data_IF_201882651271
#
_entry.id   IF_201882651271
#
_cell.length_a   1.000
_cell.length_b   1.000
_cell.length_c   1.000
_cell.angle_alpha   90.00
_cell.angle_beta   90.00
_cell.angle_gamma   90.00
#
_symmetry.space_group_name_H-M   'P 1'
#
loop_
_entity.id
_entity.type
_entity.pdbx_description
1 polymer ?
#
# COMPACT_ATOMS: atom_id res chain seq x y z
N UNK A 1 -15.06 -0.47 5.85
CA UNK A 1 -15.69 -1.27 4.61
C UNK A 1 -14.70 -1.11 3.92
N UNK A 2 -13.89 -2.54 3.73
CA UNK A 2 -12.85 -2.40 2.71
C UNK A 2 -13.33 -2.29 1.72
N UNK A 3 -11.86 -2.03 1.14
CA UNK A 3 -12.59 -1.15 -0.41
C UNK A 3 -11.77 -3.01 -1.40
N UNK A 4 -12.38 -3.39 -2.11
CA UNK A 4 -12.47 -4.76 -2.73
C UNK A 4 -10.68 -4.45 -4.01
N UNK A 5 -9.74 -5.23 -3.66
CA UNK A 5 -8.36 -5.06 -4.13
C UNK A 5 -8.77 -5.75 -5.32
N UNK A 6 -8.27 -4.97 -6.22
CA UNK A 6 -8.23 -5.63 -7.51
C UNK A 6 -7.37 -6.59 -8.03
N UNK A 7 -7.49 -7.63 -7.99
CA UNK A 7 -6.91 -9.10 -7.83
C UNK A 7 -6.66 -9.54 -9.71
N UNK A 8 -5.69 -8.75 -10.06
CA UNK A 8 -5.22 -9.77 -11.10
C UNK A 8 -4.47 -11.15 -10.88
N UNK A 9 -4.94 -12.17 -10.99
CA UNK A 9 -4.42 -13.46 -11.15
C UNK A 9 -3.63 -13.86 -12.02
N UNK A 10 -3.02 -13.89 -12.48
CA UNK A 10 -1.46 -15.00 -13.61
C UNK A 10 -0.82 -15.86 -13.00
N UNK A 11 -1.12 -17.44 -13.16
CA UNK A 11 -0.82 -18.93 -12.64
C UNK A 11 0.90 -18.70 -13.20
N UNK A 12 1.92 -19.27 -11.97
CA UNK A 12 2.57 -20.37 -12.37
C UNK A 12 3.03 -20.71 -11.27
N UNK A 13 3.42 -22.68 -11.33
CA UNK A 13 3.62 -23.26 -10.42
C UNK A 13 5.44 -23.31 -10.65
N UNK A 14 5.80 -23.40 -9.73
CA UNK A 14 7.55 -23.94 -9.45
C UNK A 14 8.20 -23.54 -8.41
N UNK A 15 8.73 -23.81 -7.15
CA UNK A 15 9.66 -22.96 -6.18
C UNK A 15 10.84 -22.76 -7.12
N UNK A 16 11.70 -21.71 -7.08
CA UNK A 16 13.67 -21.41 -6.95
C UNK A 16 13.19 -20.08 -6.03
N UNK A 17 14.55 -20.13 -5.25
CA UNK A 17 14.74 -19.08 -4.77
C UNK A 17 14.83 -18.06 -5.10
N UNK A 18 13.96 -16.86 -5.39
CA UNK A 18 13.66 -15.71 -6.32
C UNK A 18 15.05 -14.85 -5.85
N UNK A 19 15.58 -14.56 -6.73
CA UNK A 19 16.45 -13.18 -7.06
C UNK A 19 15.65 -12.37 -7.18
N UNK A 20 14.95 -11.03 -6.63
CA UNK A 20 14.43 -10.03 -7.15
C UNK A 20 15.38 -9.50 -8.02
N UNK A 21 14.90 -9.91 -9.37
CA UNK A 21 16.07 -9.03 -10.54
C UNK A 21 15.48 -7.70 -10.65
N UNK A 22 14.15 -7.33 -10.40
CA UNK A 22 13.09 -5.99 -10.48
C UNK A 22 11.93 -6.18 -10.49
N UNK A 23 11.11 -5.12 -10.28
CA UNK A 23 9.73 -5.06 -10.35
C UNK A 23 8.67 -6.11 -11.19
N UNK A 24 9.16 -6.62 -12.06
CA UNK A 24 8.66 -7.70 -12.78
C UNK A 24 8.05 -9.04 -12.45
N UNK A 25 8.70 -9.30 -10.98
CA UNK A 25 8.20 -10.50 -10.10
C UNK A 25 7.94 -9.51 -8.73
N UNK A 26 6.30 -9.58 -8.97
CA UNK A 26 5.55 -9.06 -7.74
C UNK A 26 5.17 -10.36 -7.34
N UNK A 27 5.28 -10.77 -5.68
CA UNK A 27 4.46 -12.40 -4.74
C UNK A 27 3.10 -11.70 -5.02
N UNK A 28 2.55 -12.74 -5.07
CA UNK A 28 0.93 -12.72 -4.46
C UNK A 28 1.07 -12.41 -2.92
N UNK A 29 -0.53 -11.73 -3.16
CA UNK A 29 -0.57 -11.43 -1.54
C UNK A 29 0.35 -10.44 -0.52
N UNK A 30 1.09 -9.65 -1.31
CA UNK A 30 2.05 -9.06 -0.52
C UNK A 30 1.86 -7.97 -0.37
N UNK A 31 0.67 -7.16 0.09
CA UNK A 31 0.40 -6.00 0.44
C UNK A 31 1.43 -5.01 1.64
N UNK A 32 2.29 -5.80 2.17
CA UNK A 32 3.27 -5.58 2.96
C UNK A 32 4.46 -4.54 2.31
N UNK A 33 4.63 -5.32 1.18
CA UNK A 33 5.39 -5.09 0.19
C UNK A 33 4.85 -3.71 -0.96
N UNK A 34 3.47 -2.79 -0.78
CA UNK A 34 3.01 -2.17 -1.57
C UNK A 34 2.97 -1.02 -0.94
N UNK A 35 3.74 -0.32 -1.04
CA UNK A 35 3.83 1.42 -0.24
C UNK A 35 2.45 2.33 -0.54
N UNK A 36 2.14 1.88 -1.65
CA UNK A 36 0.67 2.91 -1.89
C UNK A 36 -0.50 1.95 -0.92
N UNK A 37 -0.94 0.62 -0.60
CA UNK A 37 -1.49 0.17 0.35
C UNK A 37 -1.40 1.43 1.35
N UNK A 38 0.00 1.86 2.04
CA UNK A 38 0.08 3.02 2.89
C UNK A 38 -0.08 4.76 2.59
N UNK A 39 -0.15 4.67 1.71
CA UNK A 39 -0.97 6.00 1.41
C UNK A 39 -2.05 5.74 1.25
N UNK A 40 -2.71 4.98 0.92
CA UNK A 40 -4.58 4.66 1.19
C UNK A 40 -4.83 4.22 2.58
N UNK A 41 -4.05 3.63 3.39
CA UNK A 41 -4.27 3.65 4.93
C UNK A 41 -4.22 5.26 5.40
N UNK A 42 -3.31 6.12 5.21
CA UNK A 42 -3.16 7.59 5.51
C UNK A 42 -4.38 8.41 4.54
N UNK A 43 -4.27 8.19 4.12
CA UNK A 43 -5.65 9.05 3.06
C UNK A 43 -6.76 8.63 3.86
N UNK A 44 -7.34 7.50 4.01
CA UNK A 44 -8.71 6.82 4.90
C UNK A 44 -8.56 7.74 6.42
N UNK A 45 -7.57 7.48 7.00
CA UNK A 45 -7.38 7.65 8.49
C UNK A 45 -7.79 9.24 8.09
N UNK A 46 -7.02 10.32 7.51
CA UNK A 46 -6.95 12.21 7.28
C UNK A 46 -8.88 11.96 6.86
N UNK A 47 -9.52 11.29 6.29
CA UNK A 47 -10.93 11.61 5.87
C UNK A 47 -11.45 11.48 7.17
N UNK A 48 -11.45 10.19 7.59
CA UNK A 48 -12.13 9.67 8.90
C UNK A 48 -12.00 10.44 10.15
N UNK A 49 -10.91 11.76 10.30
CA UNK A 49 -10.87 13.18 11.14
C UNK A 49 -12.18 13.45 10.91
N UNK A 50 -12.30 13.82 9.30
CA UNK A 50 -13.06 14.92 8.34
C UNK A 50 -14.59 14.25 8.58
N UNK A 51 -15.17 13.36 9.15
CA UNK A 51 -16.05 11.98 9.05
C UNK A 51 -17.31 13.29 9.31
N UNK A 52 -17.29 14.03 10.01
CA UNK A 52 -18.64 14.50 10.40
C UNK A 52 -18.99 15.69 9.37
N UNK A 53 -18.03 16.14 8.61
CA UNK A 53 -17.72 17.05 8.21
C UNK A 53 -18.34 16.15 6.39
N UNK A 54 -18.27 15.38 6.18
CA UNK A 54 -18.64 14.53 5.20
C UNK A 54 -20.15 14.11 5.15
N UNK A 55 -21.33 14.80 4.50
CA UNK A 55 -22.66 14.47 4.22
C UNK A 55 -22.88 13.92 3.49
N UNK A 56 -21.86 13.98 2.12
CA UNK A 56 -22.18 13.40 0.45
C UNK A 56 -21.52 13.52 0.17
N UNK A 57 -21.40 12.52 -1.47
CA UNK A 57 -20.74 11.87 -2.36
C UNK A 57 -19.65 13.09 -3.01
N UNK A 58 -20.22 14.19 -3.14
CA UNK A 58 -19.22 15.30 -3.91
C UNK A 58 -18.42 16.21 -2.68
N UNK A 59 -19.09 16.24 -0.66
CA UNK A 59 -17.98 16.67 -0.29
C UNK A 59 -16.87 15.77 -0.07
N UNK A 60 -17.26 14.41 -0.47
CA UNK A 60 -15.81 13.54 0.18
C UNK A 60 -15.27 13.65 -1.04
N UNK A 61 -15.03 13.72 -2.43
CA UNK A 61 -14.69 13.98 -3.55
C UNK A 61 -13.84 14.84 -3.45
N UNK A 62 -14.29 15.96 -2.46
CA UNK A 62 -13.26 17.48 -2.73
C UNK A 62 -12.25 17.21 -1.69
N UNK A 63 -12.75 16.67 -0.58
CA UNK A 63 -11.90 16.33 0.75
C UNK A 63 -10.60 15.17 0.53
N UNK A 64 -10.93 14.46 -0.26
CA UNK A 64 -10.27 13.60 -0.96
C UNK A 64 -9.05 14.20 -1.84
N UNK A 65 -9.68 14.95 -2.68
CA UNK A 65 -8.56 15.68 -3.25
C UNK A 65 -7.94 16.63 -2.36
N UNK A 66 -8.50 17.37 -1.71
CA UNK A 66 -7.41 18.20 -0.89
C UNK A 66 -6.82 17.00 0.14
N UNK A 67 -6.72 16.15 0.66
CA UNK A 67 -6.19 15.46 2.07
C UNK A 67 -5.16 15.04 1.04
N UNK A 68 -5.25 14.61 -0.34
CA UNK A 68 -4.15 13.99 -1.21
C UNK A 68 -3.18 15.38 -1.39
N UNK A 69 -3.49 16.39 -2.21
CA UNK A 69 -3.13 17.61 -2.08
C UNK A 69 -2.34 17.73 -0.79
N UNK A 70 -2.52 17.76 0.00
CA UNK A 70 -1.61 17.54 1.61
C UNK A 70 -0.93 16.46 2.00
N UNK A 71 -0.43 15.60 1.13
CA UNK A 71 0.39 14.43 1.38
C UNK A 71 1.83 15.03 0.76
N UNK A 72 2.63 15.47 1.71
CA UNK A 72 4.20 15.98 1.21
C UNK A 72 4.98 14.87 0.69
N UNK A 73 5.43 15.39 0.19
CA UNK A 73 6.40 14.21 -0.94
C UNK A 73 7.77 13.87 0.48
N UNK A 74 7.61 14.09 1.31
CA UNK A 74 8.74 13.62 2.24
C UNK A 74 8.19 12.08 3.02
N UNK A 75 6.79 12.32 3.05
CA UNK A 75 5.85 11.25 3.26
C UNK A 75 6.19 9.74 2.28
N UNK A 76 6.24 10.57 0.90
CA UNK A 76 6.03 9.14 0.29
C UNK A 76 7.83 8.91 0.04
N UNK A 77 8.51 9.59 0.18
CA UNK A 77 9.73 9.47 0.34
C UNK A 77 10.53 8.69 1.30
N UNK A 78 9.56 8.64 2.39
CA UNK A 78 10.08 7.89 3.74
C UNK A 78 9.33 6.14 3.03
N UNK A 79 8.43 6.41 2.56
CA UNK A 79 7.74 5.13 1.71
C UNK A 79 8.66 4.44 1.49
N UNK A 80 9.34 4.83 0.07
CA UNK A 80 9.96 4.17 -0.75
C UNK A 80 11.51 3.88 0.02
N UNK A 81 11.82 4.75 0.75
CA UNK A 81 13.14 4.37 1.54
C UNK A 81 12.82 3.29 2.72
N UNK A 82 11.48 3.02 3.14
CA UNK A 82 11.64 2.04 3.81
C UNK A 82 11.32 0.66 3.05
N UNK A 83 11.73 0.69 2.02
CA UNK A 83 11.51 -0.99 1.07
C UNK A 83 12.20 -2.00 1.02
N UNK A 84 13.43 -1.21 1.21
CA UNK A 84 14.73 -2.12 1.40
C UNK A 84 14.46 -2.95 2.80
N UNK A 85 14.29 -2.48 3.58
CA UNK A 85 14.03 -2.85 5.26
C UNK A 85 12.43 -4.03 5.15
N UNK A 86 11.38 -3.66 4.24
CA UNK A 86 9.71 -4.62 4.07
C UNK A 86 10.38 -5.59 3.63
N UNK A 87 11.52 -5.42 2.60
CA UNK A 87 11.82 -6.90 2.18
C UNK A 87 12.97 -7.23 3.07
N UNK A 88 13.68 -6.77 3.18
CA UNK A 88 14.41 -7.44 4.85
C UNK A 88 13.32 -8.24 5.36
N UNK A 89 12.24 -7.69 6.32
CA UNK A 89 11.59 -8.65 6.81
C UNK A 89 10.75 -9.63 6.43
N UNK A 90 10.38 -9.48 4.88
CA UNK A 90 9.67 -10.54 4.41
C UNK A 90 10.66 -11.72 4.20
N UNK A 91 11.76 -11.49 3.89
CA UNK A 91 12.97 -12.23 4.06
C UNK A 91 12.98 -13.58 5.34
N UNK A 92 13.07 -12.18 6.35
CA UNK A 92 13.29 -13.47 7.66
C UNK A 92 12.11 -13.96 7.91
N UNK A 93 11.11 -13.28 8.05
CA UNK A 93 9.93 -14.21 7.94
C UNK A 93 9.80 -15.69 6.56
N UNK A 94 10.14 -15.82 6.21
CA UNK A 94 10.66 -17.00 5.32
C UNK A 94 9.62 -16.67 4.06
N UNK A 95 9.42 -15.54 4.04
CA UNK A 95 7.82 -14.98 2.66
C UNK A 95 6.70 -14.92 3.45
N UNK A 96 6.63 -15.24 4.79
CA UNK A 96 5.20 -15.16 5.27
C UNK A 96 5.07 -13.36 5.98
N UNK A 97 3.79 -12.94 6.15
CA UNK A 97 3.20 -11.89 6.19
C UNK A 97 4.17 -11.17 7.29
N UNK A 98 4.32 -9.57 7.58
CA UNK A 98 5.33 -8.77 8.25
C UNK A 98 4.16 -7.36 9.05
N UNK A 99 4.59 -6.74 9.86
CA UNK A 99 4.03 -5.70 10.58
C UNK A 99 3.77 -4.46 9.63
N UNK A 100 4.24 -4.40 8.05
CA UNK A 100 3.97 -3.44 7.40
C UNK A 100 2.72 -3.58 6.70
#
# INVERSE_FOLDING_TARGET
>A
MALPVIQVAMLDGGRRPTRIRGFEYWPARSLDLNPIEHVWNALERRIERKRSSVINLEQLKVILREEWERMDDEFVDRLVRSMKRRCEAVIKAKGGATEY
#
